data_IF_976917014285
#
_entry.id   IF_976917014285
#
_cell.length_a   1.000
_cell.length_b   1.000
_cell.length_c   1.000
_cell.angle_alpha   90.00
_cell.angle_beta   90.00
_cell.angle_gamma   90.00
#
_symmetry.space_group_name_H-M   'P 1'
#
loop_
_entity.id
_entity.type
_entity.pdbx_description
1 polymer ?
#
# COMPACT_ATOMS: atom_id res chain seq x y z
N UNK A 1 9.29 -9.21 10.04
CA UNK A 1 9.26 -7.63 9.93
C UNK A 1 8.35 -7.86 10.93
N UNK A 2 8.51 -6.29 11.29
CA UNK A 2 6.99 -5.97 11.94
C UNK A 2 5.55 -5.36 11.18
N UNK A 3 4.81 -5.92 11.88
CA UNK A 3 3.05 -5.93 11.10
C UNK A 3 2.99 -4.16 10.51
N UNK A 4 3.70 -3.31 10.89
CA UNK A 4 3.76 -1.82 10.64
C UNK A 4 4.56 -1.38 9.99
N UNK A 5 5.38 -2.31 9.16
CA UNK A 5 6.90 -2.00 8.02
C UNK A 5 5.99 -3.00 7.10
N UNK A 6 5.00 -3.83 7.69
CA UNK A 6 4.26 -4.39 5.99
C UNK A 6 3.40 -3.58 5.20
N UNK A 7 2.57 -2.90 6.73
CA UNK A 7 1.93 -1.96 6.47
C UNK A 7 1.99 -0.66 5.14
N UNK A 8 3.04 -0.57 5.60
CA UNK A 8 3.53 0.65 4.53
C UNK A 8 3.92 -0.10 3.13
N UNK A 9 4.22 -1.38 3.07
CA UNK A 9 4.73 -1.27 1.65
C UNK A 9 3.41 -1.91 1.12
N UNK A 10 2.24 -2.32 1.73
CA UNK A 10 0.74 -2.34 1.01
C UNK A 10 0.23 -1.02 0.95
N UNK A 11 0.19 -0.02 1.10
CA UNK A 11 0.45 1.36 0.98
C UNK A 11 1.63 2.18 -0.27
N UNK A 12 2.42 1.85 -0.23
CA UNK A 12 3.67 3.02 -1.02
C UNK A 12 4.18 2.33 -1.96
N UNK A 13 3.88 0.91 -2.25
CA UNK A 13 3.82 -0.11 -3.36
C UNK A 13 2.87 0.23 -4.08
N UNK A 14 1.62 0.44 -4.94
CA UNK A 14 0.84 0.89 -5.32
C UNK A 14 0.99 2.41 -5.97
N UNK A 15 1.50 3.66 -5.02
CA UNK A 15 2.12 4.98 -5.20
C UNK A 15 3.35 4.85 -6.08
N UNK A 16 3.93 4.11 -5.56
CA UNK A 16 5.49 3.92 -6.78
C UNK A 16 4.75 3.49 -7.95
N UNK A 17 4.23 2.08 -7.98
CA UNK A 17 3.71 1.96 -9.22
C UNK A 17 2.92 2.98 -10.21
N UNK A 18 1.81 3.53 -9.54
CA UNK A 18 1.35 4.59 -10.64
C UNK A 18 2.29 5.87 -10.64
N UNK A 19 3.50 6.56 -10.00
CA UNK A 19 4.42 7.08 -10.37
C UNK A 19 5.24 6.26 -11.46
N UNK A 20 5.50 5.35 -11.39
CA UNK A 20 6.50 4.41 -12.54
C UNK A 20 5.74 4.44 -14.27
N UNK A 21 4.48 4.07 -13.36
CA UNK A 21 3.44 3.29 -15.02
C UNK A 21 2.70 5.10 -15.25
N UNK A 22 2.17 5.68 -14.51
CA UNK A 22 1.42 7.05 -15.17
C UNK A 22 2.14 8.22 -14.89
N UNK A 23 3.44 8.73 -13.97
CA UNK A 23 4.03 10.15 -14.11
C UNK A 23 5.36 10.15 -14.97
N UNK A 24 5.82 8.82 -14.81
CA UNK A 24 7.40 8.75 -15.13
C UNK A 24 7.49 8.42 -17.24
N UNK A 25 6.30 7.98 -16.97
CA UNK A 25 6.15 8.14 -19.03
C UNK A 25 5.53 9.72 -19.53
N UNK A 26 5.21 10.61 -18.90
CA UNK A 26 5.13 11.48 -18.96
C UNK A 26 5.91 12.85 -19.51
N UNK A 27 7.26 12.50 -18.59
CA UNK A 27 8.45 13.13 -18.64
C UNK A 27 9.46 12.64 -19.45
N UNK A 28 9.36 10.98 -19.71
CA UNK A 28 10.49 10.22 -20.40
C UNK A 28 10.38 9.36 -21.12
N UNK A 29 9.97 9.70 -22.38
CA UNK A 29 9.17 9.24 -23.60
C UNK A 29 9.56 8.15 -23.76
N UNK A 30 11.14 7.51 -23.44
CA UNK A 30 11.83 6.06 -23.32
C UNK A 30 11.21 5.23 -22.98
N UNK A 31 10.12 5.11 -21.87
CA UNK A 31 9.61 4.72 -20.80
C UNK A 31 8.11 3.80 -21.77
N UNK A 32 7.46 4.93 -22.38
CA UNK A 32 6.08 4.70 -22.80
C UNK A 32 6.28 3.59 -24.38
N UNK A 33 7.18 3.08 -24.64
CA UNK A 33 7.77 1.87 -25.68
C UNK A 33 8.15 0.74 -24.85
N UNK A 34 8.14 0.68 -23.46
CA UNK A 34 8.45 -0.49 -22.57
C UNK A 34 7.52 -1.12 -22.29
N UNK A 35 6.57 -1.63 -22.63
CA UNK A 35 5.49 -2.38 -22.28
C UNK A 35 5.56 -3.56 -21.13
N UNK A 36 6.40 -4.30 -21.66
CA UNK A 36 6.43 -5.64 -20.96
C UNK A 36 7.44 -5.14 -19.64
N UNK A 37 7.75 -4.01 -19.64
CA UNK A 37 8.80 -3.40 -18.55
C UNK A 37 7.68 -2.85 -17.68
N UNK A 38 6.58 -1.89 -18.14
CA UNK A 38 5.56 -1.51 -17.39
C UNK A 38 4.69 -2.34 -16.96
N UNK A 39 4.07 -3.22 -17.89
CA UNK A 39 2.77 -4.53 -17.29
C UNK A 39 3.86 -5.00 -16.07
N UNK A 40 4.93 -5.63 -16.22
CA UNK A 40 5.39 -6.37 -15.41
C UNK A 40 5.11 -5.87 -14.01
N UNK A 41 5.95 -4.40 -14.17
CA UNK A 41 6.04 -3.26 -12.63
C UNK A 41 4.31 -3.50 -12.02
N UNK A 42 3.88 -2.95 -13.07
CA UNK A 42 2.23 -2.79 -13.15
C UNK A 42 1.48 -4.08 -11.99
N UNK A 43 1.23 -5.24 -12.68
CA UNK A 43 1.03 -6.20 -11.88
C UNK A 43 1.73 -6.21 -10.57
N UNK A 44 3.19 -6.07 -10.49
CA UNK A 44 4.00 -6.89 -9.06
C UNK A 44 3.79 -5.72 -8.21
N UNK A 45 3.20 -4.45 -8.19
CA UNK A 45 3.37 -3.50 -7.44
C UNK A 45 1.47 -3.77 -6.93
N UNK A 46 1.00 -4.67 -7.08
CA UNK A 46 -0.48 -5.08 -6.54
C UNK A 46 -0.22 -6.57 -6.17
N UNK A 47 0.12 -7.36 -6.69
CA UNK A 47 0.42 -8.74 -6.66
C UNK A 47 1.42 -8.69 -5.26
N UNK A 48 2.64 -8.49 -5.22
CA UNK A 48 3.03 -7.82 -4.04
C UNK A 48 2.21 -7.48 -2.45
N UNK A 49 1.28 -6.67 -2.62
CA UNK A 49 0.41 -5.95 -1.80
C UNK A 49 -0.38 -7.48 -1.14
N UNK A 50 -0.88 -7.84 -2.33
CA UNK A 50 -2.17 -8.87 -1.78
C UNK A 50 -1.60 -10.46 -1.14
N UNK A 51 -0.15 -10.54 -1.79
CA UNK A 51 0.43 -11.72 -0.57
C UNK A 51 0.85 -10.86 0.32
N UNK A 52 1.03 -9.73 0.50
CA UNK A 52 1.54 -9.04 2.33
C UNK A 52 0.08 -9.25 2.88
N UNK A 53 -1.08 -9.03 2.21
CA UNK A 53 -2.35 -9.07 2.99
C UNK A 53 -2.70 -10.53 3.31
N UNK A 54 -2.67 -11.71 2.61
CA UNK A 54 -2.74 -12.91 2.77
C UNK A 54 -1.89 -13.07 4.05
N UNK A 55 -0.30 -12.80 4.24
CA UNK A 55 0.21 -13.08 5.47
C UNK A 55 -0.30 -12.56 6.45
N UNK A 56 -0.38 -10.78 6.22
CA UNK A 56 -1.30 -10.46 7.72
C UNK A 56 -2.50 -10.96 7.95
N UNK A 57 -3.12 -11.46 7.04
CA UNK A 57 -4.51 -12.05 7.47
C UNK A 57 -4.61 -13.29 8.06
N UNK A 58 -3.45 -14.65 7.77
CA UNK A 58 -3.43 -15.50 8.25
C UNK A 58 -3.06 -15.52 9.60
N UNK A 59 -1.86 -14.67 9.97
CA UNK A 59 -1.59 -14.46 11.12
C UNK A 59 -2.23 -13.27 11.80
N UNK A 60 -3.36 -13.05 11.80
CA UNK A 60 -3.39 -11.98 12.27
C UNK A 60 -4.14 -12.57 13.74
N UNK A 61 -3.96 -12.12 15.27
CA UNK A 61 -4.16 -12.62 16.38
C UNK A 61 -5.70 -12.44 16.64
N UNK A 62 -6.32 -11.38 16.08
CA UNK A 62 -7.68 -10.94 16.57
C UNK A 62 -7.96 -9.22 17.86
N UNK A 63 -6.31 -9.00 17.85
CA UNK A 63 -6.30 -7.43 18.22
C UNK A 63 -6.19 -6.84 17.08
N UNK A 64 -6.56 -5.56 17.00
CA UNK A 64 -6.32 -4.58 16.15
C UNK A 64 -4.86 -3.86 16.71
N UNK A 65 -4.38 -3.74 15.43
CA UNK A 65 -2.53 -3.30 15.26
C UNK A 65 -3.46 -1.92 14.62
N UNK A 66 -2.63 -1.07 15.34
CA UNK A 66 -2.45 0.80 15.14
C UNK A 66 -0.69 1.28 14.75
N UNK A 67 -1.22 1.64 13.36
CA UNK A 67 0.40 1.85 12.82
C UNK A 67 0.46 3.39 12.39
N UNK A 68 1.22 4.12 13.82
CA UNK A 68 1.28 5.76 13.35
C UNK A 68 2.34 5.47 12.71
N UNK A 69 2.15 6.83 11.32
CA UNK A 69 3.31 7.54 10.61
C UNK A 69 3.49 9.12 10.90
N UNK A 70 2.44 9.93 10.84
CA UNK A 70 3.23 11.24 11.60
C UNK A 70 1.98 12.11 11.88
N UNK A 71 2.04 13.16 12.74
CA UNK A 71 1.00 14.43 12.92
C UNK A 71 0.37 14.66 11.52
N UNK A 72 -0.70 14.87 11.03
CA UNK A 72 -1.21 15.54 9.74
C UNK A 72 -1.42 16.72 10.19
N UNK A 73 -1.41 17.63 11.28
CA UNK A 73 -2.66 17.91 11.67
C UNK A 73 -2.44 18.61 13.41
N UNK A 74 -1.76 19.93 14.29
CA UNK A 74 -1.92 19.79 15.52
C UNK A 74 -2.41 21.43 15.39
N UNK A 75 -3.15 21.76 16.46
CA UNK A 75 -4.00 23.33 16.49
C UNK A 75 -4.51 23.56 17.55
N UNK A 76 -3.66 24.34 18.58
CA UNK A 76 -4.50 24.52 20.07
C UNK A 76 -4.55 23.01 20.83
N UNK A 77 -5.85 22.94 20.93
CA UNK A 77 -6.17 21.72 21.51
C UNK A 77 -6.51 19.87 20.61
N UNK A 78 -6.58 20.34 19.07
CA UNK A 78 -6.84 19.66 17.92
C UNK A 78 -5.45 18.97 17.38
N UNK A 79 -5.63 17.35 17.82
CA UNK A 79 -4.33 16.55 17.43
C UNK A 79 -4.75 15.64 16.77
N UNK A 80 -4.43 15.48 15.14
CA UNK A 80 -4.75 14.39 13.94
C UNK A 80 -3.36 13.76 13.55
N UNK A 81 -3.68 12.79 14.04
CA UNK A 81 -2.77 11.32 13.55
C UNK A 81 -3.00 10.94 12.02
N UNK A 82 -1.87 11.09 11.10
CA UNK A 82 -2.36 10.17 9.95
C UNK A 82 -1.37 8.24 10.62
N UNK A 83 -2.38 7.59 10.98
CA UNK A 83 -2.12 6.10 11.05
C UNK A 83 -2.99 5.41 10.15
N UNK A 84 -2.44 3.94 10.12
CA UNK A 84 -3.11 2.83 9.93
C UNK A 84 -3.81 2.04 10.78
N UNK A 85 -4.72 1.90 11.34
CA UNK A 85 -5.77 0.66 11.68
C UNK A 85 -6.10 -0.93 11.17
N UNK A 86 -5.42 -1.38 11.41
CA UNK A 86 -5.62 -2.89 10.63
C UNK A 86 -6.70 -3.83 11.88
N UNK A 87 -7.56 -4.11 11.30
CA UNK A 87 -8.73 -5.43 12.12
C UNK A 87 -9.38 -5.88 11.44
N UNK A 88 -9.99 -7.25 11.40
CA UNK A 88 -10.64 -7.98 11.11
C UNK A 88 -11.24 -7.34 9.46
N UNK A 89 -12.12 -6.38 9.46
CA UNK A 89 -12.65 -6.25 8.56
C UNK A 89 -12.11 -5.28 7.05
N UNK A 90 -10.81 -4.43 7.93
CA UNK A 90 -9.97 -4.15 7.23
C UNK A 90 -8.87 -4.68 6.60
N UNK A 91 -8.28 -5.99 6.96
CA UNK A 91 -8.08 -6.97 6.57
C UNK A 91 -8.39 -7.89 5.07
N UNK A 92 -10.09 -8.01 5.48
CA UNK A 92 -10.60 -8.56 4.37
C UNK A 92 -10.80 -7.84 3.13
N UNK A 93 -10.80 -6.27 3.45
CA UNK A 93 -11.29 -4.86 2.54
C UNK A 93 -9.56 -4.91 1.81
N UNK A 94 -8.90 -5.22 2.52
CA UNK A 94 -7.16 -5.32 1.59
C UNK A 94 -7.13 -6.22 0.53
N UNK A 95 -7.74 -7.65 1.32
CA UNK A 95 -7.40 -8.57 0.69
C UNK A 95 -8.51 -8.50 -0.82
N UNK A 96 -9.72 -8.14 -1.04
CA UNK A 96 -10.75 -7.98 -1.87
C UNK A 96 -10.45 -7.04 -2.75
N UNK A 97 -9.89 -5.25 -1.92
CA UNK A 97 -8.80 -4.62 -3.21
C UNK A 97 -7.87 -4.97 -3.71
N UNK A 98 -7.33 -5.64 -3.04
CA UNK A 98 -5.85 -5.86 -3.52
C UNK A 98 -5.79 -7.31 -4.55
N UNK A 99 -6.98 -8.45 -4.53
CA UNK A 99 -7.02 -9.47 -5.12
C UNK A 99 -8.16 -8.71 -6.58
N UNK A 100 -8.75 -7.92 -6.93
CA UNK A 100 -9.23 -7.91 -8.21
C UNK A 100 -8.12 -6.90 -8.69
N UNK A 101 -7.38 -5.89 -8.41
CA UNK A 101 -6.64 -4.98 -8.98
C UNK A 101 -5.80 -5.65 -10.34
#
# INVERSE_FOLDING_TARGET
>A
MSSATLLRLVLLLPLVGAIVNGVAPLFLEEFRTREGLLGTIGTAVVAIPFVIAVYLFVTFGGEPIVADYFTWMAAGGLDLSFAYRIDELSLIMTLVVTGVG
#
